data_IF_805360410455
#
_entry.id   IF_805360410455
#
_cell.length_a   1.000
_cell.length_b   1.000
_cell.length_c   1.000
_cell.angle_alpha   90.00
_cell.angle_beta   90.00
_cell.angle_gamma   90.00
#
_symmetry.space_group_name_H-M   'P 1'
#
loop_
_entity.id
_entity.type
_entity.pdbx_description
1 polymer ?
#
# COMPACT_ATOMS: atom_id res chain seq x y z
N UNK A 1 3.18 8.20 19.42
CA UNK A 1 2.43 7.84 18.56
C UNK A 1 3.41 7.37 17.33
N UNK A 2 2.72 6.64 16.72
CA UNK A 2 3.46 5.59 15.25
C UNK A 2 3.68 6.87 14.46
N UNK A 3 4.57 7.03 13.68
CA UNK A 3 5.09 8.21 12.50
C UNK A 3 4.54 7.60 11.46
N UNK A 4 3.39 8.15 10.90
CA UNK A 4 2.59 7.24 9.51
C UNK A 4 3.14 8.72 8.48
N UNK A 5 3.04 7.94 7.45
CA UNK A 5 2.65 9.68 6.00
C UNK A 5 2.04 8.95 5.15
N UNK A 6 1.19 9.74 4.27
CA UNK A 6 0.83 9.96 2.52
C UNK A 6 1.72 9.62 1.95
N UNK A 7 1.75 8.72 0.76
CA UNK A 7 2.09 8.58 -0.18
C UNK A 7 1.71 7.93 -1.75
N UNK A 8 2.29 7.67 -2.08
CA UNK A 8 1.89 7.07 -3.26
C UNK A 8 2.68 5.44 -3.22
N UNK A 9 2.72 4.64 -4.66
CA UNK A 9 3.40 3.56 -4.53
C UNK A 9 4.81 3.36 -4.26
N UNK A 10 5.45 4.40 -4.67
CA UNK A 10 6.76 4.50 -4.44
C UNK A 10 7.16 4.91 -3.08
N UNK A 11 8.31 4.65 -2.32
CA UNK A 11 8.08 5.05 -0.87
C UNK A 11 8.17 6.82 -0.72
N UNK A 12 7.89 7.63 0.46
CA UNK A 12 8.11 8.48 0.37
C UNK A 12 9.61 9.08 -0.16
N UNK A 13 10.15 10.37 0.09
CA UNK A 13 11.17 10.92 -0.21
C UNK A 13 12.02 10.41 -1.02
N UNK A 14 11.71 9.48 -1.60
CA UNK A 14 12.56 8.47 -3.05
C UNK A 14 12.42 9.37 -4.11
N UNK A 15 13.51 9.11 -5.37
CA UNK A 15 13.43 9.92 -6.54
C UNK A 15 12.26 10.14 -7.06
N UNK A 16 12.04 8.41 -7.53
CA UNK A 16 10.80 8.19 -8.07
C UNK A 16 9.12 8.15 -7.35
N UNK A 17 9.28 8.84 -5.85
CA UNK A 17 7.81 8.92 -5.21
C UNK A 17 7.16 10.66 -6.28
N UNK A 18 5.91 10.69 -6.06
CA UNK A 18 5.10 11.22 -6.52
C UNK A 18 5.28 12.43 -5.02
N UNK A 19 5.06 13.85 -5.91
CA UNK A 19 5.53 14.99 -4.81
C UNK A 19 3.59 14.73 -4.40
N UNK A 20 3.55 15.72 -3.15
CA UNK A 20 2.05 16.22 -2.77
C UNK A 20 0.98 16.55 -3.59
N UNK A 21 1.75 17.35 -4.55
CA UNK A 21 0.82 18.27 -5.65
C UNK A 21 0.54 17.19 -6.42
N UNK A 22 1.47 16.04 -6.75
CA UNK A 22 1.28 14.96 -7.59
C UNK A 22 0.18 14.31 -7.35
N UNK A 23 0.26 13.63 -5.88
CA UNK A 23 -0.88 13.16 -5.18
C UNK A 23 -2.17 13.34 -4.80
N UNK A 24 -2.34 15.18 -4.91
CA UNK A 24 -3.42 15.66 -4.73
C UNK A 24 -4.19 16.03 -5.87
N UNK A 25 -3.75 15.47 -7.02
CA UNK A 25 -4.27 15.19 -8.41
C UNK A 25 -4.99 13.88 -8.51
N UNK A 26 -4.93 12.91 -7.78
CA UNK A 26 -5.58 11.56 -7.64
C UNK A 26 -6.73 11.74 -7.14
N UNK A 27 -7.72 10.91 -7.09
CA UNK A 27 -9.10 10.53 -6.88
C UNK A 27 -8.88 10.22 -5.51
N UNK A 28 -9.62 10.78 -5.02
CA UNK A 28 -9.55 10.28 -3.15
C UNK A 28 -8.46 11.10 -2.65
N UNK A 29 -7.22 11.75 -3.08
CA UNK A 29 -6.21 12.51 -2.51
C UNK A 29 -6.34 13.87 -2.18
N UNK A 30 -7.23 14.61 -2.16
CA UNK A 30 -7.70 16.52 -2.25
C UNK A 30 -8.08 16.44 -0.63
N UNK A 31 -7.50 17.45 -0.19
CA UNK A 31 -7.78 17.57 1.24
C UNK A 31 -9.34 17.77 1.81
N UNK A 32 -9.86 17.89 0.56
CA UNK A 32 -11.79 18.47 1.34
C UNK A 32 -12.08 16.97 1.04
N UNK A 33 -12.30 15.80 2.30
CA UNK A 33 -12.83 14.69 2.59
C UNK A 33 -14.36 15.11 2.37
N UNK A 34 -15.01 16.44 2.45
CA UNK A 34 -16.46 16.25 1.92
C UNK A 34 -16.57 16.15 0.66
N UNK A 35 -15.71 17.07 -0.08
CA UNK A 35 -15.90 16.68 -1.72
C UNK A 35 -15.57 15.19 -1.96
N UNK A 36 -14.22 14.78 -1.25
CA UNK A 36 -14.49 13.47 -1.84
C UNK A 36 -15.31 12.49 -1.80
N UNK A 37 -15.92 12.25 -0.78
CA UNK A 37 -17.20 11.09 0.12
C UNK A 37 -18.42 11.68 -0.76
N UNK A 38 -18.60 12.91 -1.34
CA UNK A 38 -20.11 13.02 -1.99
C UNK A 38 -19.42 12.89 -3.53
N UNK A 39 -18.16 13.26 -3.93
CA UNK A 39 -17.94 12.39 -5.09
C UNK A 39 -18.17 10.47 -5.29
N UNK A 40 -17.39 10.45 -4.24
CA UNK A 40 -17.24 8.41 -3.87
C UNK A 40 -18.86 8.36 -3.71
N UNK A 41 -20.00 8.87 -3.14
CA UNK A 41 -21.42 8.39 -3.47
C UNK A 41 -22.44 8.91 -4.80
N UNK A 42 -21.76 9.90 -5.67
CA UNK A 42 -21.76 10.30 -6.98
C UNK A 42 -21.47 8.95 -7.42
N UNK A 43 -20.33 8.07 -8.07
CA UNK A 43 -19.80 7.20 -8.29
C UNK A 43 -20.39 6.33 -8.01
N UNK A 44 -20.63 5.48 -7.01
CA UNK A 44 -21.48 4.57 -6.34
C UNK A 44 -23.09 4.79 -7.07
N UNK A 45 -23.50 6.23 -7.15
CA UNK A 45 -25.24 5.64 -8.06
C UNK A 45 -25.15 5.83 -9.14
N UNK A 46 -23.77 6.63 -10.03
CA UNK A 46 -23.55 6.30 -11.51
C UNK A 46 -23.59 4.64 -11.84
N UNK A 47 -22.50 4.38 -10.65
CA UNK A 47 -22.59 2.83 -10.75
C UNK A 47 -23.48 1.61 -10.61
N UNK A 48 -24.36 2.30 -10.04
CA UNK A 48 -25.95 1.39 -9.43
C UNK A 48 -25.70 0.49 -8.42
N UNK A 49 -24.60 1.01 -7.64
CA UNK A 49 -24.06 0.12 -6.28
C UNK A 49 -24.03 0.56 -5.03
N UNK A 50 -25.10 1.55 -5.18
CA UNK A 50 -25.72 2.76 -3.88
C UNK A 50 -25.86 1.24 -2.44
N UNK A 51 -25.01 1.18 -1.79
CA UNK A 51 -25.65 -0.03 -0.61
C UNK A 51 -25.04 -1.00 -0.39
N UNK A 52 -23.90 -1.14 -1.40
CA UNK A 52 -23.26 -2.73 -2.09
C UNK A 52 -22.48 -2.90 -0.96
N UNK A 53 -22.47 -4.56 -0.91
CA UNK A 53 -22.46 -5.41 0.55
C UNK A 53 -20.47 -6.00 0.04
N UNK A 54 -19.78 -5.73 0.96
CA UNK A 54 -18.99 -7.09 0.92
C UNK A 54 -18.03 -7.10 1.94
N UNK A 55 -17.19 -8.29 1.85
CA UNK A 55 -16.27 -8.67 3.29
C UNK A 55 -14.89 -8.14 2.97
N UNK A 56 -14.23 -7.34 4.09
CA UNK A 56 -13.09 -6.83 4.53
C UNK A 56 -12.30 -8.25 4.93
N UNK A 57 -11.28 -9.26 5.08
CA UNK A 57 -10.55 -9.86 4.88
C UNK A 57 -9.87 -9.11 6.14
N UNK A 58 -9.48 -9.17 6.86
CA UNK A 58 -7.94 -9.06 7.61
C UNK A 58 -7.53 -9.87 8.70
N UNK A 59 -6.46 -9.50 9.08
CA UNK A 59 -5.52 -10.28 9.75
C UNK A 59 -5.61 -9.97 11.25
N UNK A 60 -5.59 -10.83 12.46
CA UNK A 60 -6.31 -10.71 13.38
C UNK A 60 -4.94 -10.62 14.44
N UNK A 61 -4.47 -9.59 13.97
CA UNK A 61 -2.98 -8.61 14.84
C UNK A 61 -3.26 -6.84 15.08
N UNK A 62 -3.71 -6.97 16.50
CA UNK A 62 -4.18 -5.41 16.85
C UNK A 62 -3.11 -3.78 15.98
N UNK A 63 -1.86 -4.21 16.18
CA UNK A 63 -1.27 -3.41 15.05
C UNK A 63 -0.98 -3.72 13.60
N UNK A 64 -0.95 -3.08 12.83
CA UNK A 64 -1.83 -2.09 11.87
C UNK A 64 -3.44 -2.35 11.64
N UNK A 65 -3.66 -3.95 11.34
CA UNK A 65 -4.70 -4.35 10.94
C UNK A 65 -6.00 -4.23 11.29
N UNK A 66 -5.96 -4.60 12.88
CA UNK A 66 -7.49 -4.37 13.14
C UNK A 66 -7.94 -2.74 12.99
N UNK A 67 -6.88 -1.93 13.62
CA UNK A 67 -7.42 -0.83 13.67
C UNK A 67 -7.37 0.02 12.62
N UNK A 68 -6.79 0.14 11.23
CA UNK A 68 -6.63 0.11 10.10
C UNK A 68 -8.29 -0.24 9.06
N UNK A 69 -8.35 -1.44 9.73
CA UNK A 69 -9.74 -2.01 9.27
C UNK A 69 -11.01 -1.52 10.02
N UNK A 70 -11.14 -1.33 10.95
CA UNK A 70 -11.79 -0.87 11.93
C UNK A 70 -12.51 0.19 11.16
N UNK A 71 -11.28 1.77 10.71
CA UNK A 71 -11.55 2.68 10.20
C UNK A 71 -11.69 2.87 8.65
N UNK A 72 -11.27 1.98 8.10
CA UNK A 72 -11.34 1.79 6.57
C UNK A 72 -13.06 1.41 6.72
N UNK A 73 -13.91 0.45 7.72
CA UNK A 73 -15.40 -0.10 7.68
C UNK A 73 -16.05 1.50 7.77
N UNK A 74 -15.30 2.07 8.94
CA UNK A 74 -16.44 3.53 9.33
C UNK A 74 -16.26 4.56 8.18
N UNK A 75 -15.03 4.44 7.14
CA UNK A 75 -14.98 5.48 6.52
C UNK A 75 -15.84 5.12 5.26
N UNK A 76 -16.01 3.85 4.77
CA UNK A 76 -16.97 3.21 3.59
C UNK A 76 -18.40 3.49 4.00
N UNK A 77 -18.69 2.89 5.35
CA UNK A 77 -20.10 3.00 6.01
C UNK A 77 -20.47 4.92 5.47
N UNK A 78 -19.67 5.68 5.66
CA UNK A 78 -20.48 7.31 5.50
C UNK A 78 -20.27 7.62 3.28
N UNK A 79 -19.88 6.97 3.09
CA UNK A 79 -20.55 6.60 1.62
C UNK A 79 -21.92 6.11 1.30
N UNK A 80 -21.80 4.72 2.36
CA UNK A 80 -23.11 4.27 2.20
C UNK A 80 -23.26 2.88 1.94
N UNK A 81 -21.62 2.35 1.80
CA UNK A 81 -20.78 0.75 1.73
C UNK A 81 -21.75 0.15 3.14
N UNK A 82 -21.82 -1.00 2.99
CA UNK A 82 -22.15 -2.36 3.86
C UNK A 82 -20.55 -3.54 4.10
N UNK A 83 -20.05 -2.87 4.98
CA UNK A 83 -18.82 -3.88 5.21
C UNK A 83 -18.91 -4.26 6.12
N UNK A 84 -18.67 -6.09 5.91
CA UNK A 84 -18.35 -6.99 7.09
C UNK A 84 -17.11 -7.01 7.15
N UNK A 85 -16.33 -7.10 8.87
CA UNK A 85 -14.78 -7.49 8.93
C UNK A 85 -15.01 -9.21 9.06
N UNK A 86 -14.10 -9.45 8.41
CA UNK A 86 -13.42 -10.88 8.30
C UNK A 86 -12.13 -10.88 9.03
N UNK A 87 -11.72 -11.36 10.44
CA UNK A 87 -10.73 -11.69 11.23
C UNK A 87 -10.10 -12.44 11.16
N UNK A 88 -9.15 -13.63 10.68
CA UNK A 88 -8.30 -14.70 10.78
C UNK A 88 -6.89 -14.18 11.42
N UNK A 89 -6.85 -15.29 11.96
CA UNK A 89 -5.25 -15.76 12.35
C UNK A 89 -4.18 -15.65 11.75
N UNK A 90 -3.28 -15.35 11.72
CA UNK A 90 -2.20 -15.08 10.43
C UNK A 90 -2.64 -16.45 9.58
N UNK A 91 -2.11 -17.46 10.20
CA UNK A 91 -2.12 -18.89 9.01
C UNK A 91 -3.92 -18.47 8.24
N UNK A 92 -4.64 -18.66 8.81
CA UNK A 92 -6.15 -18.63 7.93
C UNK A 92 -5.70 -17.45 7.08
N UNK A 93 -5.44 -16.34 7.17
CA UNK A 93 -5.37 -15.31 6.53
C UNK A 93 -4.59 -15.19 5.17
N UNK A 94 -3.54 -15.95 5.47
CA UNK A 94 -2.19 -16.10 4.22
C UNK A 94 -3.20 -17.37 3.62
N UNK A 95 -3.42 -17.98 3.97
CA UNK A 95 -4.20 -19.37 3.00
C UNK A 95 -5.19 -18.85 2.14
N UNK A 96 -6.19 -17.81 2.68
CA UNK A 96 -7.37 -17.50 1.65
C UNK A 96 -6.90 -16.51 1.05
N UNK A 97 -5.59 -15.23 1.71
CA UNK A 97 -4.83 -14.36 0.55
C UNK A 97 -4.42 -14.99 -0.81
N UNK A 98 -3.64 -16.03 0.04
CA UNK A 98 -2.61 -16.34 -1.33
C UNK A 98 -2.03 -17.51 -2.37
N UNK A 99 -3.41 -18.84 -1.28
CA UNK A 99 -4.06 -19.76 -2.12
C UNK A 99 -5.16 -19.84 -2.83
N UNK A 100 -6.56 -19.64 -1.34
CA UNK A 100 -7.92 -19.86 -2.13
C UNK A 100 -8.16 -18.67 -3.30
N UNK A 101 -8.04 -17.06 -2.55
CA UNK A 101 -8.02 -15.87 -3.33
C UNK A 101 -9.69 -15.84 -3.07
N UNK A 102 -10.29 -16.19 -1.58
CA UNK A 102 -11.13 -15.82 -1.23
C UNK A 102 -11.71 -15.02 -0.18
N UNK A 103 -11.78 -14.13 -1.45
CA UNK A 103 -11.74 -12.80 -0.21
C UNK A 103 -12.63 -11.19 -1.47
N UNK A 104 -13.20 -10.82 -0.80
CA UNK A 104 -13.46 -9.49 -1.79
C UNK A 104 -12.48 -8.26 -1.64
N UNK A 105 -12.09 -7.88 -0.45
CA UNK A 105 -11.54 -6.96 -0.19
C UNK A 105 -10.59 -7.35 0.80
N UNK A 106 -8.94 -6.86 0.97
CA UNK A 106 -8.10 -7.63 1.65
C UNK A 106 -6.94 -6.49 2.16
N UNK A 107 -6.64 -6.08 3.32
CA UNK A 107 -6.13 -5.33 3.93
C UNK A 107 -4.43 -6.15 3.75
N UNK A 108 -3.30 -5.79 3.08
CA UNK A 108 -2.10 -6.48 3.53
C UNK A 108 -0.71 -5.10 3.19
N UNK A 109 0.27 -5.52 3.54
CA UNK A 109 1.61 -5.01 3.73
C UNK A 109 2.45 -4.60 2.80
N UNK A 110 3.29 -4.30 2.00
CA UNK A 110 4.29 -4.14 1.35
C UNK A 110 5.80 -3.89 2.16
N UNK A 111 6.89 -4.73 2.53
CA UNK A 111 7.72 -4.78 3.40
C UNK A 111 9.14 -4.51 2.01
N UNK A 112 9.93 -3.93 1.99
CA UNK A 112 10.98 -3.57 0.89
C UNK A 112 11.85 -4.21 1.91
N UNK A 113 12.75 -5.50 0.66
CA UNK A 113 14.07 -6.26 1.01
C UNK A 113 14.74 -5.44 0.12
N UNK A 114 14.56 -4.73 -0.84
CA UNK A 114 15.71 -3.85 -1.58
C UNK A 114 15.12 -2.37 -1.40
N UNK A 115 16.31 -1.21 -1.82
CA UNK A 115 15.45 -0.35 -1.63
C UNK A 115 15.05 0.21 -3.29
N UNK A 116 14.23 -0.55 -4.37
CA UNK A 116 14.22 -0.22 -5.78
C UNK A 116 12.74 -0.52 -5.40
N UNK A 117 12.03 1.45 -5.73
CA UNK A 117 10.68 1.21 -6.02
C UNK A 117 10.00 -0.03 -7.04
N UNK A 118 11.01 -0.32 -8.33
CA UNK A 118 10.30 -1.09 -9.24
C UNK A 118 10.20 -2.60 -8.80
N UNK A 119 10.86 -2.93 -7.87
CA UNK A 119 10.95 -4.15 -7.06
C UNK A 119 9.41 -4.46 -6.76
N UNK A 120 9.22 -2.79 -5.71
CA UNK A 120 8.09 -3.01 -5.25
C UNK A 120 6.24 -3.39 -6.11
N UNK A 121 6.26 -2.77 -7.46
CA UNK A 121 5.38 -2.31 -8.26
C UNK A 121 5.41 -3.91 -9.58
N UNK A 122 6.57 -4.37 -9.28
CA UNK A 122 6.09 -5.62 -9.87
C UNK A 122 5.05 -6.55 -8.79
N UNK A 123 4.93 -6.43 -8.17
CA UNK A 123 3.65 -6.98 -7.72
C UNK A 123 2.23 -7.27 -8.43
N UNK A 124 1.83 -5.85 -8.87
CA UNK A 124 0.95 -5.65 -9.47
C UNK A 124 0.55 -6.14 -11.39
N UNK A 125 1.90 -7.09 -11.42
CA UNK A 125 1.89 -7.68 -12.85
C UNK A 125 1.11 -8.82 -12.79
N UNK A 126 0.68 -9.06 -13.53
CA UNK A 126 -0.06 -10.65 -13.74
C UNK A 126 0.41 -11.80 -13.80
N UNK A 127 1.99 -12.00 -13.87
CA UNK A 127 2.43 -13.39 -13.32
C UNK A 127 3.44 -13.01 -12.11
N UNK A 128 3.25 -11.86 -11.29
CA UNK A 128 3.60 -11.96 -9.66
C UNK A 128 3.16 -12.49 -8.89
N UNK A 129 3.81 -13.88 -8.06
CA UNK A 129 3.44 -14.39 -6.91
C UNK A 129 2.50 -13.36 -5.97
N UNK A 130 2.98 -12.21 -5.27
CA UNK A 130 2.26 -11.59 -4.46
C UNK A 130 1.45 -10.55 -5.15
N UNK A 131 0.70 -11.09 -6.96
CA UNK A 131 -0.60 -10.45 -6.82
C UNK A 131 -1.78 -10.80 -6.81
N UNK A 132 -2.34 -10.96 -5.11
CA UNK A 132 -3.25 -11.39 -4.75
C UNK A 132 -4.32 -11.38 -4.91
N UNK A 133 -4.53 -10.05 -5.87
CA UNK A 133 -6.04 -9.95 -6.30
C UNK A 133 -5.78 -10.21 -8.25
N UNK A 134 -5.07 -11.17 -8.36
CA UNK A 134 -5.20 -11.62 -9.99
C UNK A 134 -5.19 -10.42 -10.65
N UNK A 135 -4.82 -9.78 -10.69
CA UNK A 135 -4.73 -8.56 -11.61
C UNK A 135 -3.66 -8.58 -12.72
N UNK A 136 -4.31 -8.24 -13.89
CA UNK A 136 -3.57 -8.26 -15.40
C UNK A 136 -3.60 -6.91 -16.01
N UNK A 137 -3.19 -6.42 -16.15
CA UNK A 137 -3.04 -5.17 -17.27
C UNK A 137 -2.04 -5.11 -17.79
N UNK A 138 -2.19 -5.25 -19.39
CA UNK A 138 -0.92 -5.00 -20.52
C UNK A 138 -0.15 -3.64 -19.96
N UNK A 139 -1.50 -2.71 -20.12
CA UNK A 139 -0.50 -1.44 -19.94
C UNK A 139 0.61 -1.58 -18.41
N UNK A 140 0.33 -2.09 -17.40
CA UNK A 140 1.06 -1.91 -16.32
C UNK A 140 2.20 -2.74 -17.02
N UNK A 141 2.04 -3.89 -17.59
CA UNK A 141 3.51 -5.06 -17.92
C UNK A 141 4.54 -4.15 -18.96
N UNK A 142 4.03 -3.23 -19.82
CA UNK A 142 4.66 -2.16 -20.20
C UNK A 142 5.31 -1.43 -20.04
N UNK A 143 4.42 -0.81 -19.26
CA UNK A 143 5.43 0.48 -18.51
C UNK A 143 6.24 -0.29 -17.69
N UNK A 144 5.88 -1.42 -16.83
CA UNK A 144 7.10 -1.78 -16.24
C UNK A 144 8.28 -2.38 -16.73
N UNK A 145 8.35 -3.14 -17.81
CA UNK A 145 9.24 -3.11 -18.75
C UNK A 145 9.45 -1.96 -19.89
N UNK A 146 9.52 -1.29 -19.95
CA UNK A 146 9.75 -0.06 -20.06
C UNK A 146 10.98 0.94 -19.31
N UNK A 147 10.11 1.03 -17.57
CA UNK A 147 10.67 1.51 -16.47
C UNK A 147 12.50 0.57 -16.34
N UNK A 148 12.56 -0.31 -16.78
CA UNK A 148 13.29 -1.26 -16.19
C UNK A 148 14.46 -1.41 -17.58
N UNK A 149 14.00 -1.15 -18.51
CA UNK A 149 15.12 -0.51 -19.74
C UNK A 149 15.37 0.72 -19.74
N UNK A 150 14.73 1.57 -19.65
CA UNK A 150 15.17 3.11 -19.42
C UNK A 150 16.28 3.59 -18.66
N UNK A 151 17.44 4.08 -18.87
CA UNK A 151 18.54 4.83 -18.28
C UNK A 151 18.96 5.96 -17.90
N UNK A 152 16.97 7.03 -18.51
CA UNK A 152 17.32 8.55 -17.96
C UNK A 152 15.96 8.12 -16.33
N UNK A 153 16.46 8.83 -15.41
CA UNK A 153 16.25 8.37 -14.24
C UNK A 153 14.41 9.17 -14.19
N UNK A 154 14.53 10.77 -15.03
CA UNK A 154 13.48 11.22 -15.48
C UNK A 154 12.35 10.85 -16.73
N UNK A 155 12.75 9.82 -17.34
CA UNK A 155 11.77 9.37 -18.53
C UNK A 155 11.64 7.82 -17.15
N UNK A 156 12.40 7.09 -16.68
CA UNK A 156 11.56 6.79 -15.37
C UNK A 156 10.80 7.10 -14.26
N UNK A 157 11.11 7.85 -14.18
CA UNK A 157 10.19 9.05 -13.03
C UNK A 157 8.62 9.24 -13.71
N UNK A 158 8.73 9.44 -14.58
CA UNK A 158 7.21 10.12 -15.75
C UNK A 158 6.55 8.48 -15.74
N UNK A 159 7.08 8.01 -16.32
CA UNK A 159 6.84 6.34 -15.96
C UNK A 159 6.35 5.84 -15.08
N UNK A 160 6.92 6.24 -13.91
CA UNK A 160 6.30 5.41 -12.51
C UNK A 160 4.95 6.36 -12.23
N UNK A 161 4.78 8.11 -12.68
CA UNK A 161 3.87 8.61 -12.25
C UNK A 161 2.44 8.36 -13.33
N UNK A 162 2.65 7.86 -14.18
CA UNK A 162 1.76 7.27 -14.95
C UNK A 162 0.86 6.00 -14.61
N UNK A 163 2.58 4.93 -14.26
CA UNK A 163 2.15 3.68 -13.58
C UNK A 163 1.36 3.61 -12.32
N UNK A 164 1.46 4.87 -11.20
CA UNK A 164 0.95 4.80 -9.93
C UNK A 164 -0.79 5.45 -10.47
N UNK A 165 -0.86 6.23 -10.86
CA UNK A 165 -2.21 7.07 -11.66
C UNK A 165 -2.86 6.00 -12.01
N UNK A 166 -2.21 5.15 -12.94
CA UNK A 166 -2.77 3.87 -13.36
C UNK A 166 -4.09 2.99 -12.02
N UNK A 167 -3.01 2.48 -11.03
CA UNK A 167 -3.23 1.65 -10.62
C UNK A 167 -4.23 2.37 -9.36
N UNK A 168 -3.99 3.45 -8.54
CA UNK A 168 -4.88 4.36 -7.67
C UNK A 168 -5.63 5.15 -8.03
N UNK A 169 -6.15 5.88 -9.07
CA UNK A 169 -7.14 6.50 -9.99
C UNK A 169 -7.81 6.03 -10.98
N UNK A 170 -7.15 5.42 -12.18
CA UNK A 170 -8.05 4.59 -13.58
C UNK A 170 -8.64 3.53 -13.12
N UNK A 171 -8.15 2.85 -12.54
CA UNK A 171 -8.35 1.49 -12.68
C UNK A 171 -8.91 1.39 -10.95
N UNK A 172 -8.18 1.83 -9.65
CA UNK A 172 -8.49 1.60 -8.47
C UNK A 172 -8.16 -0.01 -7.89
N UNK A 173 -7.30 -0.50 -8.59
CA UNK A 173 -7.05 -1.75 -7.94
C UNK A 173 -6.24 -1.73 -6.19
N UNK A 174 -6.08 -0.79 -5.98
CA UNK A 174 -5.81 -0.81 -4.52
C UNK A 174 -6.17 0.55 -4.16
N UNK A 175 -6.31 0.64 -2.58
CA UNK A 175 -6.34 2.15 -2.09
C UNK A 175 -5.29 1.85 -0.84
N UNK A 176 -4.12 2.98 -1.09
CA UNK A 176 -2.99 2.81 -0.32
C UNK A 176 -3.53 3.66 0.95
N UNK A 177 -3.32 2.51 1.94
CA UNK A 177 -3.80 3.71 3.28
C UNK A 177 -2.85 4.42 4.29
N UNK A 178 -1.40 3.58 4.34
CA UNK A 178 -0.34 4.69 4.82
C UNK A 178 0.79 4.36 4.24
N UNK A 179 2.32 4.99 4.26
CA UNK A 179 3.25 4.41 4.80
C UNK A 179 3.79 4.42 6.48
N UNK A 180 4.54 3.51 6.62
CA UNK A 180 4.85 3.88 8.03
C UNK A 180 6.34 3.68 7.99
N UNK A 181 7.16 4.57 9.46
CA UNK A 181 8.36 4.10 9.53
C UNK A 181 8.92 3.24 10.37
N UNK A 182 9.82 2.18 10.03
CA UNK A 182 10.64 0.91 11.34
C UNK A 182 10.51 1.95 12.23
N UNK A 183 10.32 1.35 13.57
CA UNK A 183 10.48 1.95 14.29
C UNK A 183 11.36 0.92 15.28
N UNK A 184 12.75 0.88 15.70
CA UNK A 184 12.85 -0.12 16.47
C UNK A 184 13.69 0.73 17.72
N UNK A 185 12.85 0.19 19.23
CA UNK A 185 13.45 1.01 20.53
C UNK A 185 14.32 0.35 20.98
N UNK A 186 14.82 0.44 21.39
CA UNK A 186 16.24 -0.05 22.45
C UNK A 186 16.59 0.69 23.12
N UNK A 187 17.00 0.11 24.60
CA UNK A 187 17.87 0.98 25.92
C UNK A 187 19.10 1.79 25.38
N UNK A 188 19.49 2.91 25.97
CA UNK A 188 20.51 3.75 26.04
C UNK A 188 21.64 3.13 26.05
N UNK A 189 22.20 1.83 26.95
CA UNK A 189 23.30 0.72 27.00
C UNK A 189 23.58 0.66 25.49
N UNK A 190 22.25 0.08 25.16
CA UNK A 190 22.75 -0.40 23.75
C UNK A 190 23.45 0.50 22.70
N UNK A 191 24.41 0.22 22.19
CA UNK A 191 25.54 0.70 21.39
C UNK A 191 25.74 0.36 19.86
N UNK A 192 26.35 0.81 18.91
CA UNK A 192 26.68 0.88 17.88
C UNK A 192 25.24 0.07 16.90
N UNK A 193 23.91 0.28 17.12
CA UNK A 193 22.54 -0.19 16.39
C UNK A 193 23.10 1.14 15.12
N UNK A 194 22.77 0.92 14.09
CA UNK A 194 22.23 1.42 12.90
C UNK A 194 21.25 0.75 12.17
N UNK A 195 20.17 1.65 11.94
CA UNK A 195 19.48 1.59 11.33
C UNK A 195 19.46 1.44 9.95
N UNK A 196 19.43 0.16 9.55
CA UNK A 196 19.13 -0.40 7.37
C UNK A 196 18.08 0.10 7.54
N UNK A 197 18.57 0.61 5.89
CA UNK A 197 17.17 1.19 4.73
C UNK A 197 16.57 0.09 4.31
N UNK A 198 16.79 -1.08 4.31
CA UNK A 198 16.13 -2.46 4.25
C UNK A 198 15.55 -2.51 5.37
N UNK A 199 14.28 -3.51 5.28
CA UNK A 199 13.35 -4.19 6.24
C UNK A 199 13.93 -5.42 6.65
N UNK A 200 14.55 -6.48 6.12
CA UNK A 200 15.50 -7.21 5.65
C UNK A 200 16.89 -7.80 5.84
N UNK A 201 17.30 -6.67 4.96
CA UNK A 201 18.93 -7.16 4.46
C UNK A 201 19.51 -5.57 5.43
N UNK A 202 20.99 -6.09 5.77
CA UNK A 202 21.98 -5.40 5.78
C UNK A 202 21.50 -5.07 7.96
N UNK A 203 21.07 -5.87 8.44
CA UNK A 203 21.03 -5.65 9.80
C UNK A 203 22.28 -6.55 10.56
N UNK A 204 23.06 -6.18 10.18
CA UNK A 204 24.14 -6.08 10.84
C UNK A 204 24.43 -6.20 12.78
N UNK A 205 24.54 -7.33 12.89
CA UNK A 205 24.41 -7.16 14.83
C UNK A 205 26.23 -7.29 15.04
N UNK A 206 27.05 -7.59 14.73
CA UNK A 206 28.50 -7.66 15.16
C UNK A 206 29.13 -6.53 15.60
N UNK A 207 28.58 -5.24 15.43
CA UNK A 207 28.64 -3.60 16.24
C UNK A 207 27.89 -3.49 16.97
N UNK A 208 27.26 -4.15 17.56
CA UNK A 208 26.57 -4.02 19.24
C UNK A 208 27.05 -4.95 20.28
N UNK A 209 26.79 -3.67 21.12
CA UNK A 209 27.48 -4.03 22.55
C UNK A 209 27.01 -3.61 23.36
N UNK A 210 27.35 -3.96 24.39
CA UNK A 210 26.12 -3.57 25.74
C UNK A 210 27.00 -2.73 26.53
N UNK A 211 27.15 -1.50 26.85
CA UNK A 211 27.52 -0.37 27.60
C UNK A 211 26.63 -0.56 28.89
N UNK A 212 27.53 -0.83 29.59
CA UNK A 212 26.24 -1.24 31.73
C UNK A 212 27.43 -1.19 32.38
#
# INVERSE_FOLDING_TARGET
AIVKTVGGIAFPNHPLAATKDELMKLAGYGPDIKANRAEAKRLLKEAGQEGMSFTLLNRGVDQPYKVVGTWLIDQWRKVGLKVKQDVKPSGPFFDSLRKKKDFDVSIDFNCQSVINPLVDVSKFLGSAGNNYGSYADPVLEDLFNKMNQEADPKKVRAMMRTYEKRILDEEAHMALTMWWYKINPHRSYVKGWKTAPSHYLNVSLDNIWLDK
#
